data_IF_743541929176
#
_entry.id   IF_743541929176
#
_cell.length_a   1.000
_cell.length_b   1.000
_cell.length_c   1.000
_cell.angle_alpha   90.00
_cell.angle_beta   90.00
_cell.angle_gamma   90.00
#
_symmetry.space_group_name_H-M   'P 1'
#
loop_
_entity.id
_entity.type
_entity.pdbx_description
1 polymer ?
#
# COMPACT_ATOMS: atom_id res chain seq x y z
N UNK A 1 37.88 10.14 30.19
CA UNK A 1 37.36 11.62 30.75
C UNK A 1 37.44 12.64 29.86
N UNK A 2 36.74 12.79 29.16
CA UNK A 2 36.52 14.05 28.37
C UNK A 2 36.41 15.14 29.52
N UNK A 3 37.44 16.21 29.49
CA UNK A 3 37.47 18.04 30.02
C UNK A 3 36.23 18.58 29.22
N UNK A 4 35.04 18.88 29.21
CA UNK A 4 34.35 19.50 28.89
C UNK A 4 34.53 21.38 29.29
N UNK A 5 34.97 21.88 27.81
CA UNK A 5 35.30 23.06 27.92
C UNK A 5 34.62 24.32 28.60
N UNK A 6 34.76 25.40 29.46
CA UNK A 6 34.63 26.22 30.00
C UNK A 6 33.81 27.19 29.12
N UNK A 7 33.83 26.79 27.84
CA UNK A 7 33.04 27.50 26.63
C UNK A 7 31.74 27.47 26.57
N UNK A 8 31.70 25.89 26.77
CA UNK A 8 30.45 25.33 26.64
C UNK A 8 29.03 25.89 28.04
N UNK A 9 29.64 26.67 28.56
CA UNK A 9 28.58 26.92 29.91
C UNK A 9 28.32 28.36 29.63
N UNK A 10 28.97 28.99 28.87
CA UNK A 10 28.91 30.22 28.07
C UNK A 10 27.65 30.62 27.01
N UNK A 11 27.59 29.55 26.57
CA UNK A 11 26.61 29.64 25.15
C UNK A 11 24.62 29.65 25.98
N UNK A 12 24.56 30.30 25.74
CA UNK A 12 23.05 31.15 25.91
C UNK A 12 22.19 29.73 25.86
N UNK A 13 21.39 29.23 26.64
CA UNK A 13 20.00 27.96 26.01
C UNK A 13 19.61 28.14 24.94
N UNK A 14 19.81 27.51 23.86
CA UNK A 14 19.18 27.13 22.76
C UNK A 14 17.54 27.65 23.15
N UNK A 15 17.11 28.41 22.09
CA UNK A 15 16.11 28.76 22.41
C UNK A 15 14.72 27.63 22.10
N UNK A 16 13.65 27.41 23.29
CA UNK A 16 12.85 26.44 22.92
C UNK A 16 12.55 26.41 22.07
N UNK A 17 12.47 25.18 21.29
CA UNK A 17 12.32 24.92 20.02
C UNK A 17 10.77 24.72 20.24
N UNK A 18 9.89 25.85 19.74
CA UNK A 18 8.25 25.80 19.79
C UNK A 18 7.90 25.29 18.56
N UNK A 19 7.47 24.42 19.38
CA UNK A 19 7.05 22.99 18.39
C UNK A 19 5.58 23.68 18.06
N UNK A 20 5.53 24.03 16.79
CA UNK A 20 4.03 24.90 16.58
C UNK A 20 3.06 23.21 16.11
N UNK A 21 1.90 23.43 16.54
CA UNK A 21 0.62 22.09 17.03
C UNK A 21 0.60 21.91 15.05
N UNK A 22 0.94 20.81 14.64
CA UNK A 22 1.18 20.37 13.45
C UNK A 22 -0.58 20.67 12.47
N UNK A 23 -0.55 21.57 11.54
CA UNK A 23 -2.01 21.97 10.95
C UNK A 23 -2.03 21.18 10.13
N UNK A 24 -2.89 20.42 9.08
CA UNK A 24 -2.60 19.16 8.11
C UNK A 24 -3.56 20.31 7.34
N UNK A 25 -2.47 20.14 5.88
CA UNK A 25 -2.74 21.09 4.92
C UNK A 25 -3.99 21.25 4.13
N UNK A 26 -4.91 21.93 3.79
CA UNK A 26 -6.06 21.92 3.47
C UNK A 26 -6.18 20.71 2.19
N UNK A 27 -7.78 19.89 2.41
CA UNK A 27 -8.08 18.74 1.84
C UNK A 27 -9.61 19.02 1.10
N UNK A 28 -9.34 18.48 -0.36
CA UNK A 28 -10.71 17.93 -0.74
C UNK A 28 -10.96 16.53 -0.87
N UNK A 29 -12.08 16.51 -1.41
CA UNK A 29 -13.03 14.85 -1.98
C UNK A 29 -13.05 15.21 -2.85
N UNK A 30 -12.64 13.60 -3.67
CA UNK A 30 -13.15 13.49 -4.88
C UNK A 30 -13.62 12.18 -4.91
N UNK A 31 -15.34 11.86 -5.78
CA UNK A 31 -15.44 10.74 -5.92
C UNK A 31 -14.30 9.90 -6.94
N UNK A 32 -14.14 8.08 -7.00
CA UNK A 32 -13.41 7.49 -7.70
C UNK A 32 -14.62 6.50 -7.72
N UNK A 33 -13.88 5.71 -8.91
CA UNK A 33 -14.02 4.22 -9.46
C UNK A 33 -13.67 2.84 -9.11
N UNK A 34 -11.97 3.65 -8.24
CA UNK A 34 -11.51 2.61 -7.79
C UNK A 34 -11.93 1.27 -7.13
N UNK A 35 -11.71 0.30 -7.44
CA UNK A 35 -11.91 -0.92 -6.37
C UNK A 35 -11.75 -0.67 -4.90
N UNK A 36 -13.03 -1.11 -4.41
CA UNK A 36 -13.15 -1.09 -2.74
C UNK A 36 -13.00 0.09 -2.10
N UNK A 37 -12.82 1.69 -2.47
CA UNK A 37 -13.11 2.59 -2.47
C UNK A 37 -14.50 2.96 -2.55
N UNK A 38 -15.22 2.73 -0.83
CA UNK A 38 -16.93 3.02 -0.86
C UNK A 38 -16.73 4.73 -0.46
N UNK A 39 -16.19 5.29 -0.15
CA UNK A 39 -16.27 6.70 0.14
C UNK A 39 -15.41 7.68 -0.51
N UNK A 40 -15.51 9.13 -0.05
CA UNK A 40 -14.41 9.94 -1.39
C UNK A 40 -13.20 9.71 -0.72
N UNK A 41 -11.94 9.85 -1.66
CA UNK A 41 -10.78 9.91 -1.70
C UNK A 41 -10.53 11.44 -1.39
N UNK A 42 -9.40 11.85 -0.59
CA UNK A 42 -9.23 12.97 -0.42
C UNK A 42 -7.47 13.34 -0.69
N UNK A 43 -7.70 14.23 -1.42
CA UNK A 43 -6.17 14.84 -2.00
C UNK A 43 -5.79 16.21 -1.19
N UNK A 44 -4.86 16.74 -1.50
CA UNK A 44 -4.33 18.43 -0.99
C UNK A 44 -4.78 19.70 -2.06
N UNK A 45 -5.25 20.05 -1.86
CA UNK A 45 -6.05 21.78 -2.25
C UNK A 45 -5.69 21.80 -3.67
N UNK A 46 -4.18 22.12 -3.66
CA UNK A 46 -3.29 21.84 -4.94
C UNK A 46 -3.15 20.97 -5.92
N UNK A 47 -3.39 19.97 -5.55
CA UNK A 47 -2.97 18.77 -6.10
C UNK A 47 -3.83 18.75 -7.40
N UNK A 48 -3.34 18.44 -8.68
CA UNK A 48 -4.56 18.15 -9.96
C UNK A 48 -5.60 17.18 -9.47
N UNK A 49 -6.09 17.07 -10.08
CA UNK A 49 -7.07 16.14 -10.40
C UNK A 49 -6.76 14.51 -10.56
N UNK A 50 -7.52 13.36 -9.99
CA UNK A 50 -7.24 12.42 -10.57
C UNK A 50 -7.79 11.93 -11.83
N UNK A 51 -7.25 10.76 -12.71
CA UNK A 51 -8.34 11.03 -13.95
C UNK A 51 -7.93 9.83 -14.13
N UNK A 52 -9.11 8.95 -14.56
CA UNK A 52 -8.95 7.98 -15.20
C UNK A 52 -7.94 7.64 -16.35
N UNK A 53 -7.19 6.88 -16.99
CA UNK A 53 -6.66 6.58 -18.05
C UNK A 53 -6.52 5.04 -18.29
N UNK A 54 -6.62 4.40 -19.79
CA UNK A 54 -6.23 2.97 -20.29
C UNK A 54 -5.23 2.50 -20.82
N UNK A 55 -4.24 1.83 -19.95
CA UNK A 55 -2.91 1.46 -20.06
C UNK A 55 -3.70 -0.13 -20.30
N UNK A 56 -3.12 -0.62 -21.99
CA UNK A 56 -2.71 -1.79 -21.92
C UNK A 56 -4.47 -2.42 -22.22
N UNK A 57 -5.74 -1.62 -22.44
CA UNK A 57 -7.22 -2.45 -22.10
C UNK A 57 -7.46 -2.00 -20.68
N UNK A 58 -6.85 -1.88 -19.86
CA UNK A 58 -7.04 -2.04 -17.93
C UNK A 58 -7.30 -0.48 -17.46
N UNK A 59 -8.28 -0.39 -17.17
CA UNK A 59 -8.95 0.73 -16.79
C UNK A 59 -7.90 1.00 -15.78
N UNK A 60 -7.89 2.66 -15.27
CA UNK A 60 -6.65 2.61 -14.15
C UNK A 60 -6.99 4.35 -13.85
N UNK A 61 -7.16 4.17 -12.67
CA UNK A 61 -7.25 5.48 -11.92
C UNK A 61 -5.63 5.92 -11.52
N UNK A 62 -5.45 7.24 -12.14
CA UNK A 62 -3.93 8.44 -11.53
C UNK A 62 -4.00 9.05 -10.79
N UNK A 63 -3.43 8.71 -9.90
CA UNK A 63 -3.81 10.29 -8.57
C UNK A 63 -3.12 10.37 -7.98
N UNK A 64 -2.98 11.93 -8.41
CA UNK A 64 -1.51 12.92 -8.30
C UNK A 64 -1.46 13.07 -7.01
N UNK A 65 -0.27 13.03 -6.64
CA UNK A 65 0.50 13.45 -5.01
C UNK A 65 1.96 14.19 -5.33
N UNK A 66 2.92 14.23 -4.50
CA UNK A 66 4.54 14.30 -4.49
C UNK A 66 4.83 13.10 -5.92
N UNK A 67 4.70 12.28 -5.88
CA UNK A 67 4.22 11.48 -6.86
C UNK A 67 2.87 10.95 -7.67
N UNK A 68 2.54 10.76 -8.91
CA UNK A 68 1.70 9.45 -9.26
C UNK A 68 1.79 8.53 -8.98
N UNK A 69 0.22 7.92 -8.33
CA UNK A 69 -0.31 6.24 -7.89
C UNK A 69 -1.08 6.21 -8.70
N UNK A 70 -1.07 4.60 -8.95
CA UNK A 70 -1.80 3.85 -9.94
C UNK A 70 -3.09 3.31 -8.50
N UNK A 71 -4.46 3.25 -9.00
CA UNK A 71 -5.28 2.14 -8.44
C UNK A 71 -6.16 1.75 -9.65
N UNK A 72 -6.46 0.09 -9.39
CA UNK A 72 -7.23 -0.74 -10.46
C UNK A 72 -8.60 -0.01 -9.93
N UNK A 73 -9.61 -0.26 -11.07
CA UNK A 73 -10.77 0.10 -11.18
C UNK A 73 -11.62 -1.41 -11.55
N UNK A 74 -10.82 -1.74 -11.85
CA UNK A 74 -11.38 -3.51 -12.47
C UNK A 74 -11.89 -4.34 -11.10
N UNK A 75 -12.71 -5.08 -10.82
CA UNK A 75 -12.94 -5.97 -9.28
C UNK A 75 -11.55 -6.93 -9.54
N UNK A 76 -11.39 -7.15 -7.41
CA UNK A 76 -10.46 -8.06 -7.29
C UNK A 76 -10.42 -9.35 -8.18
N UNK A 77 -9.08 -9.82 -8.42
CA UNK A 77 -8.75 -10.98 -9.16
C UNK A 77 -8.88 -10.57 -10.87
N UNK A 78 -8.93 -9.31 -11.55
CA UNK A 78 -8.62 -8.82 -12.57
C UNK A 78 -7.25 -9.35 -12.45
N UNK A 79 -6.38 -8.98 -13.88
CA UNK A 79 -5.01 -8.26 -13.98
C UNK A 79 -4.85 -7.14 -14.15
N UNK A 80 -3.48 -7.27 -13.11
CA UNK A 80 -2.84 -5.71 -13.12
C UNK A 80 -1.21 -5.71 -13.15
N UNK A 81 -0.67 -4.86 -12.90
CA UNK A 81 0.50 -4.84 -13.01
C UNK A 81 1.18 -4.49 -11.85
N UNK A 82 0.25 -4.56 -10.52
CA UNK A 82 0.49 -4.76 -9.00
C UNK A 82 -0.93 -5.67 -8.49
N UNK A 83 0.21 -6.50 -7.61
CA UNK A 83 -0.85 -7.57 -7.06
C UNK A 83 -1.44 -7.13 -6.11
N UNK A 84 -1.83 -6.15 -5.21
CA UNK A 84 -2.11 -5.17 -4.28
C UNK A 84 -3.12 -4.14 -5.01
N UNK A 85 -3.61 -4.02 -6.22
CA UNK A 85 -4.27 -3.26 -7.04
C UNK A 85 -3.89 -1.71 -6.81
N UNK A 86 -2.65 -1.32 -6.01
CA UNK A 86 -2.14 -0.43 -6.14
C UNK A 86 -0.58 0.09 -6.33
N UNK A 87 0.06 0.95 -6.99
CA UNK A 87 1.46 1.36 -7.21
C UNK A 87 1.61 2.36 -7.23
N UNK A 88 2.76 3.08 -6.34
CA UNK A 88 3.60 4.08 -6.49
C UNK A 88 4.65 4.43 -7.28
N UNK A 89 4.89 5.17 -7.92
CA UNK A 89 6.03 5.52 -9.10
C UNK A 89 6.57 6.48 -8.19
N UNK A 90 7.55 6.80 -6.86
CA UNK A 90 8.11 7.68 -6.31
C UNK A 90 9.45 8.04 -7.14
N UNK A 91 10.10 7.37 -7.73
CA UNK A 91 11.31 7.25 -8.49
C UNK A 91 11.07 8.19 -9.58
N UNK A 92 9.95 8.56 -9.98
CA UNK A 92 9.53 9.50 -11.28
C UNK A 92 9.98 10.92 -11.22
N UNK A 93 10.20 11.22 -9.89
CA UNK A 93 9.93 13.03 -9.32
C UNK A 93 11.51 13.70 -9.83
N UNK A 94 12.23 12.16 -10.44
CA UNK A 94 13.60 13.04 -10.76
C UNK A 94 13.21 13.65 -12.54
N UNK A 95 11.94 12.90 -12.89
CA UNK A 95 11.91 12.99 -14.70
C UNK A 95 11.26 14.33 -15.18
N UNK A 96 10.33 14.96 -13.92
CA UNK A 96 9.85 15.98 -14.36
C UNK A 96 9.71 16.80 -13.15
N UNK A 97 10.00 17.82 -12.67
CA UNK A 97 9.88 18.95 -11.69
C UNK A 97 8.16 19.19 -10.77
N UNK A 98 7.48 18.69 -11.43
CA UNK A 98 6.17 19.63 -11.06
C UNK A 98 5.07 18.45 -11.29
N UNK A 99 5.73 17.06 -11.56
CA UNK A 99 4.39 15.72 -11.91
C UNK A 99 3.62 16.07 -12.64
N UNK A 100 4.24 17.05 -13.96
CA UNK A 100 2.97 17.31 -14.93
C UNK A 100 2.73 16.60 -16.10
N UNK A 101 2.80 15.01 -15.61
CA UNK A 101 2.57 14.43 -16.77
C UNK A 101 1.38 13.89 -17.57
N UNK A 102 1.73 14.13 -18.80
CA UNK A 102 0.77 13.60 -19.50
C UNK A 102 -0.57 12.35 -19.44
N UNK A 103 -1.44 12.14 -19.94
CA UNK A 103 -2.12 10.99 -19.78
C UNK A 103 -1.33 9.62 -20.80
N UNK A 104 -1.15 10.08 -22.01
CA UNK A 104 0.24 9.47 -22.69
C UNK A 104 1.86 9.25 -22.00
N UNK A 105 2.23 10.25 -20.87
CA UNK A 105 3.88 10.04 -20.85
C UNK A 105 3.38 9.13 -19.80
N UNK A 106 2.27 9.05 -18.82
CA UNK A 106 1.78 8.23 -17.82
C UNK A 106 1.77 6.95 -18.48
N UNK A 107 0.99 6.87 -19.54
CA UNK A 107 0.86 5.46 -20.50
C UNK A 107 2.41 4.75 -20.17
N UNK A 108 2.65 5.64 -20.97
CA UNK A 108 4.12 5.17 -21.48
C UNK A 108 5.30 4.77 -20.59
N UNK A 109 4.43 5.26 -18.71
CA UNK A 109 5.37 4.87 -17.95
C UNK A 109 5.36 3.74 -17.50
N UNK A 110 4.11 4.01 -17.71
CA UNK A 110 3.47 2.33 -16.72
C UNK A 110 4.02 1.00 -18.02
N UNK A 111 3.83 1.17 -19.42
CA UNK A 111 3.97 0.29 -19.79
C UNK A 111 5.61 -0.25 -20.55
N UNK A 112 6.14 0.65 -20.34
CA UNK A 112 7.86 0.64 -19.97
C UNK A 112 8.11 0.01 -18.29
N UNK A 113 7.17 0.24 -17.21
CA UNK A 113 7.36 -0.84 -15.98
C UNK A 113 7.06 -2.29 -16.24
N UNK A 114 5.85 -2.12 -17.11
CA UNK A 114 5.28 -3.27 -17.55
C UNK A 114 6.18 -4.66 -18.21
N UNK A 115 7.23 -3.85 -18.85
CA UNK A 115 7.70 -4.96 -19.99
C UNK A 115 9.23 -4.69 -19.55
N UNK A 116 9.62 -4.01 -18.27
CA UNK A 116 10.99 -4.30 -17.72
C UNK A 116 10.92 -5.26 -16.83
N UNK A 117 12.02 -6.01 -17.09
CA UNK A 117 13.17 -6.99 -16.45
C UNK A 117 12.88 -6.99 -14.79
N UNK A 118 12.75 -5.65 -14.49
CA UNK A 118 12.70 -5.09 -13.24
C UNK A 118 10.97 -4.77 -12.17
N UNK A 119 9.97 -4.69 -13.41
CA UNK A 119 8.61 -4.22 -13.11
C UNK A 119 8.16 -6.01 -13.09
N UNK A 120 7.06 -6.06 -14.47
CA UNK A 120 6.04 -7.18 -14.54
C UNK A 120 6.87 -8.46 -15.86
N UNK A 121 8.40 -7.72 -16.36
CA UNK A 121 8.32 -8.83 -17.65
C UNK A 121 7.36 -9.14 -18.45
N UNK A 122 6.73 -8.20 -18.91
CA UNK A 122 5.67 -8.38 -19.56
C UNK A 122 4.03 -8.78 -19.29
N UNK A 123 4.52 -9.61 -18.34
CA UNK A 123 3.44 -10.41 -17.69
C UNK A 123 2.45 -9.66 -16.46
N UNK A 124 0.81 -9.86 -16.85
CA UNK A 124 0.39 -8.83 -15.29
C UNK A 124 0.03 -10.50 -14.63
N UNK A 125 0.06 -9.80 -13.13
CA UNK A 125 -0.77 -10.62 -12.37
C UNK A 125 -2.00 -10.68 -11.72
N UNK A 126 -2.65 -11.18 -11.39
CA UNK A 126 -4.01 -10.84 -10.65
C UNK A 126 -3.68 -9.95 -9.00
N UNK A 127 -4.64 -9.21 -8.80
CA UNK A 127 -4.83 -8.25 -8.01
C UNK A 127 -5.29 -8.54 -7.23
N UNK A 128 -5.26 -8.10 -5.29
CA UNK A 128 -6.50 -8.84 -4.37
C UNK A 128 -5.99 -7.64 -3.04
N UNK A 129 -7.30 -7.53 -2.46
CA UNK A 129 -7.25 -6.62 -1.52
C UNK A 129 -6.46 -7.16 -0.52
N UNK A 130 -6.25 -6.06 0.43
CA UNK A 130 -4.86 -6.32 1.39
C UNK A 130 -5.38 -7.33 2.21
N UNK A 131 -6.66 -7.73 2.79
CA UNK A 131 -7.17 -8.89 3.19
C UNK A 131 -7.12 -9.91 2.75
N UNK A 132 -7.44 -10.18 1.41
CA UNK A 132 -7.01 -11.19 1.09
C UNK A 132 -5.19 -11.93 1.46
N UNK A 133 -4.30 -10.81 0.83
CA UNK A 133 -2.87 -11.34 1.04
C UNK A 133 -2.45 -10.88 2.37
N UNK A 134 -2.94 -10.70 3.64
CA UNK A 134 -2.77 -11.04 4.56
C UNK A 134 -3.29 -12.48 5.11
N UNK A 135 -4.39 -12.90 4.06
CA UNK A 135 -5.09 -14.15 4.92
C UNK A 135 -3.84 -15.14 4.15
N UNK A 136 -3.37 -15.00 3.01
CA UNK A 136 -2.19 -15.62 2.30
C UNK A 136 -1.48 -15.98 2.85
N UNK A 137 -0.81 -14.92 3.35
CA UNK A 137 0.64 -14.70 3.84
C UNK A 137 0.73 -15.75 5.39
N UNK A 138 -0.64 -15.09 5.95
CA UNK A 138 -0.73 -16.28 7.83
C UNK A 138 -0.91 -17.64 7.36
N UNK A 139 -1.69 -17.59 6.35
CA UNK A 139 -2.07 -19.26 6.26
C UNK A 139 -0.66 -19.79 5.35
N UNK A 140 0.18 -19.17 4.61
CA UNK A 140 1.85 -19.88 4.70
C UNK A 140 2.61 -19.68 5.78
N UNK A 141 2.29 -19.06 6.65
CA UNK A 141 2.91 -18.84 7.88
C UNK A 141 2.57 -19.86 8.80
N UNK A 142 1.03 -20.64 9.07
CA UNK A 142 0.85 -21.21 9.32
C UNK A 142 1.15 -23.21 8.75
N UNK A 143 1.13 -22.66 7.94
CA UNK A 143 1.92 -23.74 7.34
C UNK A 143 3.32 -24.24 7.44
N UNK A 144 4.00 -23.67 7.66
CA UNK A 144 5.46 -23.38 8.54
C UNK A 144 5.83 -23.71 9.85
N UNK A 145 4.65 -23.04 10.64
CA UNK A 145 4.94 -22.98 11.94
C UNK A 145 4.34 -23.81 12.80
N UNK A 146 5.12 -24.73 13.68
CA UNK A 146 4.44 -25.89 15.02
C UNK A 146 3.80 -24.89 15.70
N UNK A 147 2.75 -25.47 15.52
CA UNK A 147 1.72 -24.62 16.44
C UNK A 147 1.80 -24.64 18.22
N UNK A 148 2.53 -25.72 18.42
CA UNK A 148 3.12 -26.22 19.91
C UNK A 148 3.62 -25.32 20.41
N UNK A 149 4.83 -24.43 19.69
CA UNK A 149 6.16 -23.72 19.98
C UNK A 149 5.91 -22.57 19.67
N UNK A 150 5.23 -22.20 18.69
CA UNK A 150 5.30 -20.70 18.04
C UNK A 150 4.13 -20.06 19.14
N UNK A 151 4.79 -18.75 19.52
CA UNK A 151 4.20 -18.04 20.65
C UNK A 151 4.29 -18.55 22.21
N UNK A 152 4.85 -19.80 22.11
CA UNK A 152 4.72 -20.79 23.71
C UNK A 152 5.86 -19.64 24.80
N UNK A 153 6.55 -18.58 24.11
CA UNK A 153 7.95 -17.76 25.10
C UNK A 153 6.92 -17.23 25.90
N UNK A 154 5.62 -16.73 25.75
CA UNK A 154 4.92 -15.06 26.33
C UNK A 154 4.15 -16.17 27.06
N UNK A 155 4.02 -17.37 27.13
CA UNK A 155 2.61 -18.41 28.55
C UNK A 155 2.24 -19.02 28.06
N UNK A 156 1.01 -19.69 28.89
CA UNK A 156 0.12 -20.47 28.04
C UNK A 156 -1.30 -20.02 27.36
N UNK A 157 -1.39 -18.55 27.94
CA UNK A 157 -2.16 -17.71 28.42
C UNK A 157 -2.23 -17.00 27.03
N UNK A 158 -0.99 -16.32 26.87
CA UNK A 158 -1.04 -15.73 25.51
C UNK A 158 -0.46 -16.23 24.43
N UNK A 159 -0.06 -17.45 24.85
CA UNK A 159 -0.17 -18.85 23.29
C UNK A 159 -1.57 -18.96 23.12
N UNK A 160 -2.34 -19.34 23.78
CA UNK A 160 -3.72 -19.30 23.54
C UNK A 160 -4.10 -17.80 22.51
N UNK A 161 -4.26 -17.26 23.51
CA UNK A 161 -4.59 -15.87 22.69
C UNK A 161 -4.43 -15.36 21.46
N UNK A 162 -2.86 -15.73 21.07
CA UNK A 162 -2.56 -15.54 19.87
C UNK A 162 -2.91 -15.68 18.48
N UNK A 163 -2.98 -17.47 18.64
CA UNK A 163 -3.69 -18.43 18.11
C UNK A 163 -5.35 -18.30 17.99
N UNK A 164 -5.46 -18.15 18.91
CA UNK A 164 -7.74 -17.75 19.02
C UNK A 164 -7.47 -16.48 18.08
N UNK A 165 -6.67 -15.34 18.10
CA UNK A 165 -6.54 -13.70 17.39
C UNK A 165 -6.18 -14.38 15.82
N UNK A 166 -5.50 -15.19 15.54
CA UNK A 166 -4.83 -16.04 14.45
C UNK A 166 -6.10 -16.58 13.31
N UNK A 167 -6.72 -17.56 14.26
CA UNK A 167 -7.86 -18.38 13.64
C UNK A 167 -8.85 -17.52 13.15
N UNK A 168 -9.35 -16.34 14.01
CA UNK A 168 -10.84 -15.25 13.91
C UNK A 168 -10.44 -14.41 13.05
N UNK A 169 -8.96 -14.22 12.72
CA UNK A 169 -8.35 -13.33 11.15
C UNK A 169 -8.77 -14.20 10.17
N UNK A 170 -7.94 -15.36 10.50
CA UNK A 170 -8.03 -15.95 9.39
C UNK A 170 -10.00 -16.22 8.60
N UNK A 171 -10.77 -16.66 9.78
CA UNK A 171 -11.99 -16.97 9.56
C UNK A 171 -12.59 -16.00 9.00
N UNK A 172 -12.66 -14.58 9.70
CA UNK A 172 -12.89 -13.35 9.01
C UNK A 172 -12.53 -12.69 7.49
N UNK A 173 -11.74 -12.89 7.34
CA UNK A 173 -11.04 -12.84 5.88
C UNK A 173 -11.84 -13.88 4.52
N UNK A 174 -12.13 -15.05 5.14
CA UNK A 174 -12.45 -16.44 4.39
C UNK A 174 -14.24 -15.83 4.07
N UNK A 175 -14.91 -15.45 5.56
CA UNK A 175 -16.27 -14.97 5.03
C UNK A 175 -16.15 -13.61 4.35
N UNK A 176 -15.62 -12.85 4.72
CA UNK A 176 -15.30 -11.24 3.63
C UNK A 176 -14.89 -12.14 2.22
N UNK A 177 -14.25 -12.69 2.00
CA UNK A 177 -14.06 -13.62 0.62
C UNK A 177 -15.49 -13.94 -0.47
N UNK A 178 -16.04 -14.95 0.48
CA UNK A 178 -17.13 -15.24 0.49
C UNK A 178 -18.24 -14.21 0.11
N UNK A 179 -18.63 -13.38 0.81
CA UNK A 179 -19.50 -12.07 0.77
C UNK A 179 -18.87 -11.47 -0.65
N UNK A 180 -18.07 -11.14 -0.97
CA UNK A 180 -17.42 -10.16 -2.27
C UNK A 180 -17.01 -11.13 -3.69
N UNK A 181 -17.40 -12.90 -3.29
CA UNK A 181 -17.60 -13.74 -4.57
C UNK A 181 -15.66 -13.84 -4.49
N UNK A 182 -14.90 -14.01 -4.16
CA UNK A 182 -13.74 -14.16 -4.04
C UNK A 182 -13.42 -15.62 -3.94
N UNK A 183 -12.62 -16.43 -4.53
CA UNK A 183 -12.52 -17.35 -4.39
C UNK A 183 -10.84 -17.52 -3.75
N UNK A 184 -10.70 -18.12 -2.19
CA UNK A 184 -9.50 -18.46 -1.47
C UNK A 184 -8.49 -19.30 -2.51
N UNK A 185 -8.95 -20.35 -3.06
CA UNK A 185 -8.13 -21.38 -3.88
C UNK A 185 -7.58 -20.17 -4.76
N UNK A 186 -8.19 -19.42 -5.98
CA UNK A 186 -7.78 -18.28 -6.77
C UNK A 186 -6.47 -17.80 -5.89
N UNK A 187 -6.94 -17.05 -4.50
CA UNK A 187 -5.90 -16.40 -4.03
C UNK A 187 -4.76 -17.13 -3.49
N UNK A 188 -4.94 -18.16 -2.82
CA UNK A 188 -3.75 -18.76 -2.65
C UNK A 188 -2.76 -19.47 -3.96
N UNK A 189 -3.50 -19.35 -5.01
CA UNK A 189 -2.58 -20.20 -6.44
C UNK A 189 -1.55 -18.68 -6.90
N UNK A 190 -1.76 -17.24 -6.82
CA UNK A 190 -1.17 -16.61 -6.91
C UNK A 190 0.02 -16.24 -6.41
N UNK A 191 0.35 -17.31 -5.13
CA UNK A 191 1.44 -16.83 -4.51
C UNK A 191 2.66 -18.30 -4.72
N UNK A 192 2.24 -18.72 -5.95
CA UNK A 192 3.32 -19.89 -6.14
C UNK A 192 3.78 -19.17 -7.98
#
# INVERSE_FOLDING_TARGET
MEQLSMFDLMMPPAPPVVVKPYQPPPRREFMTRAYGVWEPMEINEHHRDPIEIEVRGIPTLIRFSSVFQTYAVEPAGSFYWSETGFRSFAGYYQVGGNNEYTPDEIRQIIEGMIDSKHGCNGKLTKWWPDYCLRWRWEKWFESRCEREITWAQWGPEKHAECWAKHDAEQAAALARMEAEGIDPKEVWRTYR
#
